data_IF_605932100174
#
_entry.id   IF_605932100174
#
_cell.length_a   1.000
_cell.length_b   1.000
_cell.length_c   1.000
_cell.angle_alpha   90.00
_cell.angle_beta   90.00
_cell.angle_gamma   90.00
#
_symmetry.space_group_name_H-M   'P 1'
#
loop_
_entity.id
_entity.type
_entity.pdbx_description
1 polymer ?
#
# COMPACT_ATOMS: atom_id res chain seq x y z
N UNK A 1 16.41 -2.74 12.43
CA UNK A 1 15.92 -4.57 11.55
C UNK A 1 16.76 -4.52 10.43
N UNK A 2 17.03 -6.21 10.03
CA UNK A 2 17.60 -6.57 9.41
C UNK A 2 16.92 -6.09 7.79
N UNK A 3 17.55 -5.72 7.11
CA UNK A 3 17.73 -5.22 5.21
C UNK A 3 17.23 -6.31 4.77
N UNK A 4 16.08 -6.68 4.52
CA UNK A 4 15.62 -8.18 3.51
C UNK A 4 16.42 -7.33 2.46
N UNK A 5 17.07 -7.70 1.57
CA UNK A 5 17.42 -7.42 0.12
C UNK A 5 16.84 -8.93 -0.75
N UNK A 6 16.37 -7.63 -1.83
CA UNK A 6 15.24 -8.46 -2.95
C UNK A 6 16.08 -9.21 -3.70
N UNK A 7 16.04 -10.78 -4.41
CA UNK A 7 16.45 -11.25 -5.33
C UNK A 7 16.43 -10.36 -6.50
N UNK A 8 17.55 -10.60 -7.27
CA UNK A 8 17.48 -9.66 -8.65
C UNK A 8 16.56 -10.09 -10.01
N UNK A 9 15.67 -10.59 -9.43
CA UNK A 9 14.57 -11.58 -10.29
C UNK A 9 13.83 -10.38 -10.15
N UNK A 10 13.36 -10.26 -8.60
CA UNK A 10 12.23 -9.51 -8.06
C UNK A 10 12.29 -8.17 -8.30
N UNK A 11 13.91 -7.46 -8.35
CA UNK A 11 13.80 -6.23 -8.34
C UNK A 11 13.37 -6.26 -10.06
N UNK A 12 13.98 -6.55 -11.06
CA UNK A 12 13.68 -6.72 -12.36
C UNK A 12 12.04 -6.47 -12.60
N UNK A 13 11.29 -7.82 -11.77
CA UNK A 13 10.07 -7.86 -11.84
C UNK A 13 8.77 -6.71 -11.97
N UNK A 14 9.68 -5.95 -10.32
CA UNK A 14 8.95 -4.58 -9.57
C UNK A 14 9.20 -3.54 -10.73
N UNK A 15 9.98 -3.17 -10.99
CA UNK A 15 10.19 -1.83 -12.11
C UNK A 15 9.57 -2.82 -13.02
N UNK A 16 9.70 -3.51 -14.16
CA UNK A 16 8.66 -4.01 -14.99
C UNK A 16 7.14 -3.76 -14.81
N UNK A 17 6.60 -4.20 -13.43
CA UNK A 17 5.44 -4.05 -13.35
C UNK A 17 4.93 -1.91 -13.45
N UNK A 18 5.50 -1.33 -12.07
CA UNK A 18 5.53 -0.11 -12.23
C UNK A 18 5.58 0.97 -13.70
N UNK A 19 6.68 0.04 -14.61
CA UNK A 19 6.60 0.78 -15.69
C UNK A 19 5.76 0.42 -16.93
N UNK A 20 5.08 -1.09 -16.88
CA UNK A 20 4.40 -1.45 -17.85
C UNK A 20 3.21 -1.28 -17.43
N UNK A 21 3.13 -1.44 -16.53
CA UNK A 21 1.66 -2.29 -15.99
C UNK A 21 0.15 -1.60 -15.26
N UNK A 22 0.59 -0.49 -14.50
CA UNK A 22 0.28 1.02 -14.02
C UNK A 22 0.70 2.08 -13.43
N UNK A 23 -0.14 2.98 -13.86
CA UNK A 23 0.23 4.39 -13.54
C UNK A 23 0.83 4.77 -12.31
N UNK A 24 2.06 4.78 -11.91
CA UNK A 24 2.18 4.99 -10.31
C UNK A 24 1.25 5.83 -9.47
N UNK A 25 1.12 6.80 -9.99
CA UNK A 25 0.36 8.13 -9.32
C UNK A 25 -0.94 7.40 -8.98
N UNK A 26 -1.31 6.28 -10.08
CA UNK A 26 -2.60 5.79 -10.26
C UNK A 26 -3.10 4.78 -9.08
N UNK A 27 -1.64 4.26 -8.87
CA UNK A 27 -1.87 2.91 -8.17
C UNK A 27 -1.89 3.55 -6.30
N UNK A 28 -1.16 4.38 -6.37
CA UNK A 28 -0.81 5.58 -5.26
C UNK A 28 -2.22 6.10 -4.66
N UNK A 29 -3.06 6.80 -5.89
CA UNK A 29 -4.08 7.30 -5.22
C UNK A 29 -4.71 5.99 -4.93
N UNK A 30 -5.21 4.78 -5.40
CA UNK A 30 -5.93 3.77 -5.38
C UNK A 30 -5.52 3.30 -4.10
N UNK A 31 -4.64 2.99 -3.55
CA UNK A 31 -4.23 1.99 -2.52
C UNK A 31 -4.18 3.30 -1.08
N UNK A 32 -4.29 4.60 -1.35
CA UNK A 32 -4.98 5.40 -0.30
C UNK A 32 -6.69 4.96 -0.13
N UNK A 33 -7.03 5.11 -1.31
CA UNK A 33 -8.15 4.98 -1.11
C UNK A 33 -9.10 3.60 -0.57
N UNK A 34 -8.26 2.77 -0.47
CA UNK A 34 -8.28 1.80 0.00
C UNK A 34 -8.09 1.11 1.64
N UNK A 35 -7.00 1.80 1.70
CA UNK A 35 -6.31 2.07 3.00
C UNK A 35 -7.85 2.64 4.14
N UNK A 36 -7.98 4.26 3.60
CA UNK A 36 -8.99 5.08 3.75
C UNK A 36 -10.93 4.12 3.73
N UNK A 37 -10.91 3.50 3.03
CA UNK A 37 -12.05 2.48 3.22
C UNK A 37 -11.78 1.58 4.40
N UNK A 38 -10.86 1.05 4.97
CA UNK A 38 -10.38 -0.03 5.37
C UNK A 38 -10.40 0.43 6.65
N UNK A 39 -9.88 1.64 6.84
CA UNK A 39 -9.47 2.76 8.13
C UNK A 39 -11.44 2.88 8.97
N UNK A 40 -11.58 3.15 7.45
CA UNK A 40 -13.48 3.65 8.39
C UNK A 40 -14.41 2.49 9.02
N UNK A 41 -13.82 0.89 8.15
CA UNK A 41 -14.34 -0.23 8.68
C UNK A 41 -13.80 -0.64 10.05
N UNK A 42 -13.24 -0.76 10.03
CA UNK A 42 -12.29 -0.56 11.88
C UNK A 42 -12.75 0.50 12.62
N UNK A 43 -12.73 1.44 12.33
CA UNK A 43 -13.56 3.00 13.43
C UNK A 43 -15.33 2.76 13.50
N UNK A 44 -15.39 2.01 12.62
CA UNK A 44 -17.16 1.41 12.66
C UNK A 44 -17.31 0.07 13.40
N UNK A 45 -15.84 -0.82 13.87
CA UNK A 45 -16.00 -1.98 14.50
C UNK A 45 -16.61 -2.83 13.95
N UNK A 46 -16.32 -2.83 12.48
CA UNK A 46 -17.07 -3.80 11.45
C UNK A 46 -16.55 -5.23 12.02
N UNK A 47 -17.24 -6.23 12.44
CA UNK A 47 -16.75 -8.03 12.72
C UNK A 47 -15.71 -8.48 12.25
N UNK A 48 -15.54 -8.49 11.16
CA UNK A 48 -14.45 -9.11 10.13
C UNK A 48 -13.68 -8.27 10.20
N UNK A 49 -13.58 -6.87 9.87
CA UNK A 49 -12.34 -6.23 10.04
C UNK A 49 -11.64 -6.40 11.79
N UNK A 50 -12.32 -6.12 12.75
CA UNK A 50 -12.00 -6.50 14.33
C UNK A 50 -11.62 -7.80 14.39
N UNK A 51 -12.07 -9.20 13.81
CA UNK A 51 -11.50 -10.00 13.82
C UNK A 51 -9.63 -10.40 13.14
N UNK A 52 -9.29 -9.26 12.27
CA UNK A 52 -8.05 -9.59 11.66
C UNK A 52 -7.46 -8.49 12.19
N UNK A 53 -7.75 -7.59 13.06
CA UNK A 53 -7.08 -6.26 13.11
C UNK A 53 -5.19 -5.92 13.46
N UNK A 54 -4.53 -7.04 13.77
CA UNK A 54 -3.22 -7.03 14.31
C UNK A 54 -2.97 -7.33 12.64
N UNK A 55 -3.20 -7.96 11.78
CA UNK A 55 -3.10 -8.18 10.19
C UNK A 55 -3.03 -6.83 9.48
N UNK A 56 -4.07 -6.03 9.86
CA UNK A 56 -4.70 -4.86 9.17
C UNK A 56 -3.51 -3.95 9.49
N UNK A 57 -3.22 -3.95 11.00
CA UNK A 57 -1.98 -2.82 11.07
C UNK A 57 -0.95 -2.52 10.36
N UNK A 58 -0.23 -3.94 10.08
CA UNK A 58 0.76 -4.10 9.67
C UNK A 58 0.56 -4.18 7.71
N UNK A 59 -0.62 -4.57 7.68
CA UNK A 59 -1.19 -4.68 5.83
C UNK A 59 -0.86 -3.23 5.38
N UNK A 60 -1.81 -2.06 6.35
CA UNK A 60 -2.04 -0.75 6.17
C UNK A 60 -1.02 0.32 6.20
N UNK A 61 -0.04 -0.14 7.39
CA UNK A 61 1.05 0.57 7.20
C UNK A 61 1.98 0.35 6.08
N UNK A 62 2.14 -0.82 5.56
CA UNK A 62 3.19 -0.88 3.64
C UNK A 62 2.37 -0.81 3.28
N UNK A 63 0.79 -0.65 3.13
CA UNK A 63 0.39 0.12 2.20
C UNK A 63 0.67 1.17 1.64
N UNK A 64 0.39 2.33 3.11
CA UNK A 64 0.68 3.42 2.82
C UNK A 64 2.37 4.35 2.44
N UNK A 65 3.43 3.44 2.77
CA UNK A 65 4.48 3.67 2.68
C UNK A 65 4.85 3.15 0.88
N UNK A 66 4.43 2.15 0.85
CA UNK A 66 4.26 1.89 -0.59
C UNK A 66 3.15 3.44 -1.47
N UNK A 67 2.08 3.78 -1.06
CA UNK A 67 1.92 4.85 -1.67
C UNK A 67 2.50 6.03 -1.60
N UNK A 68 3.26 6.59 -0.60
CA UNK A 68 4.31 7.07 -0.71
C UNK A 68 5.59 7.10 -1.24
N UNK A 69 5.78 5.89 -1.81
CA UNK A 69 7.17 5.88 -2.67
C UNK A 69 6.71 5.81 -3.91
N UNK A 70 5.72 5.73 -4.59
CA UNK A 70 5.12 5.66 -5.73
C UNK A 70 4.70 7.21 -5.74
N UNK A 71 3.66 8.21 -4.82
CA UNK A 71 3.88 9.37 -5.47
C UNK A 71 3.93 10.05 -3.91
N UNK A 72 5.10 10.75 -3.44
CA UNK A 72 5.10 11.52 -2.65
C UNK A 72 5.00 12.65 -1.93
N UNK A 73 4.51 13.46 -3.37
CA UNK A 73 3.97 14.41 -2.90
C UNK A 73 2.12 13.96 -3.40
N UNK A 74 1.81 14.44 -2.41
CA UNK A 74 -0.18 14.24 -2.11
C UNK A 74 -0.35 15.43 -3.18
N UNK A 75 -0.38 15.47 -4.11
CA UNK A 75 -0.50 16.03 -5.24
C UNK A 75 -1.36 17.41 -4.44
N UNK A 76 -0.95 18.91 -4.31
CA UNK A 76 -1.56 20.13 -3.52
C UNK A 76 -2.55 20.10 -5.06
N UNK A 77 -3.09 19.69 -5.53
CA UNK A 77 -3.80 19.78 -6.69
C UNK A 77 -5.53 19.60 -6.42
#
# INVERSE_FOLDING_TARGET
>A
MSTNTLSKETEKNLIDFFNKSVDPKVMAKAIRQLNYVVALGVMREHETLQNNITNLENSFYWLNELAEVLNPYLDME
#
